data_IF_353881025928
#
_entry.id   IF_353881025928
#
_cell.length_a   1.000
_cell.length_b   1.000
_cell.length_c   1.000
_cell.angle_alpha   90.00
_cell.angle_beta   90.00
_cell.angle_gamma   90.00
#
_symmetry.space_group_name_H-M   'P 1'
#
loop_
_entity.id
_entity.type
_entity.pdbx_description
1 polymer ?
#
# COMPACT_ATOMS: atom_id res chain seq x y z
N UNK A 1 20.75 59.19 16.15
CA UNK A 1 19.42 59.31 16.80
C UNK A 1 18.83 57.52 16.16
N UNK A 2 19.71 56.90 15.90
CA UNK A 2 19.05 55.56 15.02
C UNK A 2 19.54 54.28 15.71
N UNK A 3 19.73 53.96 17.02
CA UNK A 3 19.86 53.26 18.05
C UNK A 3 18.95 52.22 18.45
N UNK A 4 17.44 52.98 17.65
CA UNK A 4 16.35 51.78 18.32
C UNK A 4 16.80 50.54 17.91
N UNK A 5 16.29 49.64 19.35
CA UNK A 5 16.86 48.08 18.49
C UNK A 5 15.26 47.58 18.21
N UNK A 6 15.22 47.54 17.00
CA UNK A 6 13.76 47.54 16.13
C UNK A 6 14.45 45.81 15.28
N UNK A 7 14.21 44.59 16.19
CA UNK A 7 14.37 43.67 16.01
C UNK A 7 13.08 42.74 15.02
N UNK A 8 13.08 41.90 14.54
CA UNK A 8 12.22 40.71 14.47
C UNK A 8 12.79 39.60 15.47
N UNK A 9 11.68 38.43 16.06
CA UNK A 9 11.87 37.53 16.90
C UNK A 9 13.54 36.73 16.30
N UNK A 10 13.53 36.45 15.19
CA UNK A 10 14.82 35.62 14.48
C UNK A 10 15.92 36.59 14.40
N UNK A 11 15.85 38.21 14.32
CA UNK A 11 17.02 39.06 13.81
C UNK A 11 17.41 39.48 15.47
N UNK A 12 16.75 39.50 16.42
CA UNK A 12 17.08 39.09 17.37
C UNK A 12 17.59 38.22 18.57
N UNK A 13 17.45 36.91 18.13
CA UNK A 13 18.12 35.88 18.46
C UNK A 13 19.43 35.18 18.00
N UNK A 14 19.37 36.09 16.44
CA UNK A 14 20.65 35.50 15.94
C UNK A 14 21.85 36.38 16.05
N UNK A 15 21.00 37.68 16.72
CA UNK A 15 21.78 38.65 17.45
C UNK A 15 22.59 38.51 18.43
N UNK A 16 21.55 37.96 19.66
CA UNK A 16 22.19 37.30 20.71
C UNK A 16 22.60 36.32 21.10
N UNK A 17 23.10 34.90 19.64
CA UNK A 17 23.77 34.21 19.44
C UNK A 17 24.86 34.47 19.31
N UNK A 18 25.44 35.73 18.31
CA UNK A 18 26.91 36.30 18.15
C UNK A 18 27.16 36.61 19.03
N UNK A 19 26.69 37.62 19.66
CA UNK A 19 26.95 38.82 20.68
C UNK A 19 27.36 37.76 22.01
N UNK A 20 27.32 36.77 22.46
CA UNK A 20 27.39 36.01 23.03
C UNK A 20 27.41 34.39 22.89
N UNK A 21 28.29 34.11 21.54
CA UNK A 21 29.05 33.26 20.94
C UNK A 21 30.09 32.37 22.47
N UNK A 22 30.66 33.16 23.17
CA UNK A 22 31.60 32.48 23.78
C UNK A 22 30.18 31.24 25.32
N UNK A 23 29.81 32.06 25.22
CA UNK A 23 28.64 31.59 26.50
C UNK A 23 28.04 30.73 26.20
N UNK A 24 27.27 30.97 24.52
CA UNK A 24 26.12 29.93 23.80
C UNK A 24 26.80 28.97 23.59
N UNK A 25 28.33 28.72 23.45
CA UNK A 25 29.22 28.08 22.43
C UNK A 25 28.84 27.77 21.08
N UNK A 26 28.28 29.08 20.96
CA UNK A 26 28.17 28.81 19.34
C UNK A 26 29.19 29.42 18.20
N UNK A 27 29.46 28.88 17.07
CA UNK A 27 30.28 29.23 16.25
C UNK A 27 30.31 30.61 15.84
N UNK A 28 31.70 31.16 15.64
CA UNK A 28 31.44 32.45 15.74
C UNK A 28 31.12 33.36 14.67
N UNK A 29 31.02 32.25 13.23
CA UNK A 29 30.40 32.45 12.30
C UNK A 29 29.33 31.68 11.78
N UNK A 30 27.89 31.86 12.08
CA UNK A 30 26.85 31.06 11.99
C UNK A 30 25.97 31.68 10.17
N UNK A 31 25.92 30.32 9.14
CA UNK A 31 25.52 30.61 8.01
C UNK A 31 23.80 30.28 8.30
N UNK A 32 22.71 31.32 8.51
CA UNK A 32 21.39 31.51 8.10
C UNK A 32 21.00 30.16 7.21
N UNK A 33 20.99 28.67 6.94
CA UNK A 33 20.00 28.25 6.22
C UNK A 33 18.17 28.52 6.30
N UNK A 34 18.04 28.89 5.23
CA UNK A 34 16.97 29.35 4.99
C UNK A 34 15.91 28.54 4.41
N UNK A 35 16.30 27.22 4.28
CA UNK A 35 15.61 26.21 4.18
C UNK A 35 16.48 24.61 4.15
N UNK A 36 15.28 23.69 5.03
CA UNK A 36 16.13 22.55 5.75
C UNK A 36 15.76 21.34 4.61
N UNK A 37 15.43 21.81 3.18
CA UNK A 37 14.90 20.64 2.21
C UNK A 37 16.28 19.79 1.93
N UNK A 38 17.29 20.70 1.31
CA UNK A 38 18.79 19.93 1.23
C UNK A 38 19.16 19.06 1.61
N UNK A 39 18.98 19.05 3.26
CA UNK A 39 19.16 18.35 4.36
C UNK A 39 18.44 16.93 4.47
N UNK A 40 16.83 17.15 4.27
CA UNK A 40 15.43 16.14 4.52
C UNK A 40 15.97 15.51 2.86
N UNK A 41 16.59 15.84 1.42
CA UNK A 41 16.83 14.88 0.56
C UNK A 41 17.60 14.10 0.76
N UNK A 42 19.20 14.77 1.09
CA UNK A 42 19.62 14.26 1.49
C UNK A 42 19.24 12.65 2.17
N UNK A 43 19.21 12.90 3.72
CA UNK A 43 18.45 12.42 4.70
C UNK A 43 17.44 10.94 4.24
N UNK A 44 16.78 11.25 2.86
CA UNK A 44 15.55 10.54 2.39
C UNK A 44 16.51 9.52 1.33
N UNK A 45 17.84 9.84 0.51
CA UNK A 45 18.76 9.75 -0.49
C UNK A 45 18.95 8.49 0.68
N UNK A 46 19.36 8.48 1.90
CA UNK A 46 20.21 7.86 2.45
C UNK A 46 19.54 6.45 3.06
N UNK A 47 18.04 7.24 3.41
CA UNK A 47 17.18 6.31 3.80
C UNK A 47 17.16 5.01 2.72
N UNK A 48 16.99 5.38 1.73
CA UNK A 48 16.78 4.21 0.28
C UNK A 48 17.80 3.87 0.19
N UNK A 49 19.21 4.21 0.29
CA UNK A 49 20.47 3.36 0.17
C UNK A 49 20.53 2.51 1.06
N UNK A 50 20.33 2.78 2.12
CA UNK A 50 20.53 1.80 3.74
C UNK A 50 19.38 0.74 3.30
N UNK A 51 18.02 1.03 3.01
CA UNK A 51 17.03 0.20 3.11
C UNK A 51 16.45 -0.67 1.71
N UNK A 52 16.36 0.28 1.04
CA UNK A 52 15.60 -0.12 -0.48
C UNK A 52 16.66 -1.09 -1.26
N UNK A 53 17.81 -0.31 -1.02
CA UNK A 53 18.66 -0.76 -2.27
C UNK A 53 19.28 -2.24 -1.79
N UNK A 54 19.01 -2.63 -0.38
CA UNK A 54 19.63 -3.93 0.07
C UNK A 54 18.53 -4.87 0.19
N UNK A 55 17.60 -4.39 -0.67
CA UNK A 55 16.43 -5.51 -1.08
C UNK A 55 16.63 -6.07 -2.35
N UNK A 56 15.93 -7.67 -2.53
CA UNK A 56 15.71 -8.02 -3.85
C UNK A 56 15.75 -7.42 -4.79
N UNK A 57 15.43 -7.45 -5.77
CA UNK A 57 14.58 -7.12 -7.08
C UNK A 57 13.16 -6.36 -7.06
N UNK A 58 12.78 -8.07 -6.95
CA UNK A 58 11.10 -7.52 -6.75
C UNK A 58 10.37 -6.99 -4.87
N UNK A 59 11.05 -7.15 -4.34
CA UNK A 59 10.52 -6.13 -3.03
C UNK A 59 11.58 -4.95 -2.85
N UNK A 60 12.33 -4.67 -3.73
CA UNK A 60 12.84 -3.42 -4.17
C UNK A 60 11.50 -2.55 -4.93
N UNK A 61 11.20 -3.05 -5.88
CA UNK A 61 10.08 -2.90 -6.64
C UNK A 61 8.56 -2.67 -6.29
N UNK A 62 8.53 -3.71 -5.25
CA UNK A 62 7.33 -3.73 -4.66
C UNK A 62 7.29 -2.29 -3.23
N UNK A 63 8.40 -1.93 -2.88
CA UNK A 63 8.45 -0.89 -1.58
C UNK A 63 8.47 0.49 -2.33
N UNK A 64 9.28 0.42 -3.58
CA UNK A 64 9.24 1.58 -4.78
C UNK A 64 7.71 2.15 -5.08
N UNK A 65 6.74 1.15 -5.28
CA UNK A 65 5.31 1.77 -5.85
C UNK A 65 4.56 2.04 -4.78
N UNK A 66 5.20 1.04 -3.53
CA UNK A 66 4.04 2.18 -2.20
C UNK A 66 4.63 3.26 -1.68
N UNK A 67 5.99 3.56 -1.82
CA UNK A 67 6.87 4.44 -1.12
C UNK A 67 7.09 5.69 -2.43
N UNK A 68 7.12 5.30 -3.80
CA UNK A 68 7.27 6.05 -4.85
C UNK A 68 9.01 6.02 -4.66
N UNK A 69 9.65 6.97 -5.42
CA UNK A 69 10.99 7.15 -5.62
C UNK A 69 11.46 8.62 -4.46
N UNK A 70 12.62 8.45 -3.95
CA UNK A 70 13.21 9.53 -3.13
C UNK A 70 12.46 10.73 -3.04
N UNK A 71 12.22 11.60 -4.44
CA UNK A 71 12.35 12.67 -4.25
C UNK A 71 10.34 12.43 -4.14
N UNK A 72 9.20 11.92 -4.03
CA UNK A 72 8.07 11.53 -3.96
C UNK A 72 8.35 11.07 -2.37
N UNK A 73 8.95 10.50 -1.75
CA UNK A 73 9.30 10.04 -0.42
C UNK A 73 9.33 11.43 0.30
N UNK A 74 10.40 12.27 -0.07
CA UNK A 74 10.34 13.41 1.01
C UNK A 74 9.28 14.39 0.79
N UNK A 75 8.37 14.07 -0.72
CA UNK A 75 6.91 14.89 -0.60
C UNK A 75 6.05 14.56 0.74
N UNK A 76 6.27 12.90 0.60
CA UNK A 76 5.36 12.41 1.84
C UNK A 76 5.45 12.43 3.10
N UNK A 77 6.79 12.84 3.74
CA UNK A 77 7.36 12.61 4.92
C UNK A 77 7.34 14.55 5.36
N UNK A 78 7.02 15.32 4.60
CA UNK A 78 7.09 16.60 4.80
C UNK A 78 6.01 17.26 5.88
N UNK A 79 5.24 16.53 6.32
CA UNK A 79 3.84 16.47 7.08
C UNK A 79 4.27 15.97 8.26
N UNK A 80 4.76 14.79 8.18
CA UNK A 80 5.39 13.93 9.32
C UNK A 80 6.73 14.63 9.72
N UNK A 81 7.43 15.68 9.32
CA UNK A 81 8.37 16.21 9.67
C UNK A 81 7.91 17.35 10.20
N UNK A 82 6.92 18.33 10.14
CA UNK A 82 6.92 19.53 10.26
C UNK A 82 6.77 19.91 11.72
N UNK A 83 6.55 18.93 12.96
CA UNK A 83 6.70 18.82 14.25
C UNK A 83 7.80 18.06 14.96
N UNK A 84 9.03 18.65 14.88
CA UNK A 84 9.94 17.64 15.94
C UNK A 84 9.67 17.25 16.72
N UNK A 85 9.69 16.20 17.63
CA UNK A 85 9.48 15.29 18.78
C UNK A 85 7.94 14.90 18.81
N UNK A 86 6.99 15.11 17.82
CA UNK A 86 5.70 14.52 18.65
C UNK A 86 5.66 12.82 17.49
N UNK A 87 5.40 12.51 18.77
CA UNK A 87 4.67 11.15 18.28
C UNK A 87 3.58 10.61 16.80
N UNK A 88 4.10 9.72 16.29
CA UNK A 88 3.50 9.17 15.01
C UNK A 88 2.21 8.14 15.23
N UNK A 89 1.13 8.40 15.08
CA UNK A 89 0.03 7.71 15.33
C UNK A 89 -0.35 6.65 13.58
N UNK A 90 -0.82 5.62 14.49
CA UNK A 90 -1.70 4.96 13.11
C UNK A 90 -2.76 3.87 13.93
N UNK A 91 -3.77 4.37 12.90
CA UNK A 91 -4.96 3.80 13.33
C UNK A 91 -5.36 4.59 14.82
N UNK A 92 -5.11 5.65 15.18
CA UNK A 92 -4.96 5.97 16.13
C UNK A 92 -4.19 5.61 17.94
N UNK A 93 -3.17 5.01 17.41
CA UNK A 93 -2.34 4.50 18.48
C UNK A 93 -1.26 5.38 18.16
N UNK A 94 -0.20 5.51 19.02
CA UNK A 94 0.82 6.04 18.99
C UNK A 94 2.44 5.02 18.64
N UNK A 95 3.08 4.97 17.47
CA UNK A 95 3.80 4.28 17.17
C UNK A 95 5.40 4.11 17.97
N UNK A 96 5.47 3.42 18.34
CA UNK A 96 7.18 3.22 19.14
C UNK A 96 8.11 2.79 17.64
N UNK A 97 9.22 3.88 17.88
CA UNK A 97 9.77 3.78 16.29
C UNK A 97 10.61 2.15 16.77
N UNK A 98 11.01 1.86 17.85
CA UNK A 98 11.83 0.18 18.07
C UNK A 98 11.02 -0.85 17.58
N UNK A 99 9.48 -0.67 17.78
CA UNK A 99 9.00 -1.55 17.02
C UNK A 99 8.52 -1.77 15.44
N UNK A 100 9.04 -0.90 14.85
CA UNK A 100 8.98 -0.89 13.45
C UNK A 100 10.44 -1.27 13.00
N UNK A 101 10.25 -2.64 12.77
CA UNK A 101 10.99 -3.59 11.46
C UNK A 101 10.62 -3.26 9.96
N UNK A 102 12.20 -2.56 9.05
CA UNK A 102 11.85 -2.55 7.93
C UNK A 102 11.54 -4.17 7.11
N UNK A 103 12.65 -4.85 7.56
CA UNK A 103 12.75 -5.86 6.74
C UNK A 103 11.57 -7.02 7.12
N UNK A 104 11.34 -6.90 8.38
CA UNK A 104 9.85 -7.40 8.50
C UNK A 104 8.90 -7.11 7.42
N UNK A 105 8.49 -5.97 8.21
CA UNK A 105 7.09 -5.58 7.01
C UNK A 105 7.20 -5.27 5.94
N UNK A 106 8.45 -5.35 5.06
CA UNK A 106 8.56 -5.93 3.61
C UNK A 106 8.49 -7.62 3.81
N UNK A 107 9.01 -8.18 4.16
CA UNK A 107 8.67 -9.78 4.46
C UNK A 107 7.16 -9.98 4.51
N UNK A 108 6.45 -9.41 5.37
CA UNK A 108 5.13 -9.64 5.43
C UNK A 108 4.52 -9.07 4.29
N UNK A 109 4.20 -7.89 3.75
CA UNK A 109 4.15 -7.76 1.96
C UNK A 109 3.94 -8.71 1.35
N UNK A 110 5.69 -9.07 1.01
CA UNK A 110 5.94 -10.48 -0.10
C UNK A 110 5.26 -11.53 -0.05
N UNK A 111 5.05 -12.10 1.38
CA UNK A 111 3.92 -13.02 2.09
C UNK A 111 2.81 -13.35 1.44
N UNK A 112 1.91 -12.31 1.53
CA UNK A 112 0.85 -11.89 1.30
C UNK A 112 0.76 -12.02 -0.08
N UNK A 113 1.55 -11.20 -1.04
CA UNK A 113 1.17 -11.22 -2.63
C UNK A 113 1.55 -12.49 -2.80
N UNK A 114 2.66 -13.72 -1.91
CA UNK A 114 2.97 -14.70 -2.81
C UNK A 114 1.93 -15.86 -2.22
N UNK A 115 1.13 -15.34 -1.82
CA UNK A 115 0.04 -16.12 -0.93
C UNK A 115 -1.28 -15.72 -1.73
N UNK A 116 -1.26 -14.45 -2.61
CA UNK A 116 -2.40 -14.40 -3.26
C UNK A 116 -2.06 -15.02 -4.77
N UNK A 117 -0.53 -14.31 -5.05
CA UNK A 117 -0.54 -15.43 -6.07
C UNK A 117 -1.09 -16.84 -6.40
N UNK A 118 -0.55 -17.40 -5.12
CA UNK A 118 -0.50 -18.79 -5.15
C UNK A 118 -1.99 -19.11 -5.46
N UNK A 119 -3.25 -18.14 -4.32
CA UNK A 119 -4.43 -18.54 -4.51
C UNK A 119 -5.14 -18.38 -6.16
N UNK A 120 -4.55 -17.40 -6.81
CA UNK A 120 -4.90 -17.21 -8.29
C UNK A 120 -4.39 -18.63 -9.03
N UNK A 121 -3.13 -18.70 -8.94
CA UNK A 121 -3.06 -20.05 -9.75
C UNK A 121 -3.91 -21.17 -9.25
N UNK A 122 -4.02 -21.64 -8.13
CA UNK A 122 -5.12 -22.60 -7.76
C UNK A 122 -6.82 -22.47 -8.29
N UNK A 123 -6.72 -20.89 -8.55
CA UNK A 123 -8.22 -20.83 -9.06
C UNK A 123 -8.13 -21.10 -9.93
N UNK A 124 -7.17 -20.71 -10.72
CA UNK A 124 -6.93 -20.81 -12.65
C UNK A 124 -7.08 -22.27 -13.12
N UNK A 125 -6.26 -22.98 -12.18
CA UNK A 125 -5.64 -24.67 -12.09
C UNK A 125 -8.05 -25.60 -11.90
N UNK A 126 -8.18 -24.71 -10.95
CA UNK A 126 -9.62 -25.67 -11.09
C UNK A 126 -10.36 -24.98 -11.88
N UNK A 127 -10.37 -23.84 -12.43
CA UNK A 127 -11.14 -23.48 -13.48
C UNK A 127 -10.88 -24.40 -14.67
N UNK A 128 -9.53 -24.39 -15.31
CA UNK A 128 -9.13 -25.39 -16.25
C UNK A 128 -9.62 -26.96 -16.14
N UNK A 129 -8.93 -27.49 -14.60
CA UNK A 129 -9.81 -28.72 -14.63
C UNK A 129 -11.39 -29.07 -14.62
N UNK A 130 -11.84 -28.27 -14.62
CA UNK A 130 -13.33 -28.33 -14.18
C UNK A 130 -14.47 -27.54 -14.51
N UNK A 131 -14.04 -26.66 -15.62
CA UNK A 131 -14.55 -25.63 -17.01
C UNK A 131 -16.09 -26.04 -16.99
N UNK A 132 -15.97 -27.40 -17.88
CA UNK A 132 -17.41 -27.79 -18.45
C UNK A 132 -18.01 -28.09 -17.72
N UNK A 133 -18.06 -29.32 -16.35
CA UNK A 133 -18.64 -29.78 -15.16
C UNK A 133 -19.14 -28.42 -14.78
N UNK A 134 -18.62 -27.40 -14.01
CA UNK A 134 -18.99 -26.08 -13.90
C UNK A 134 -19.56 -25.09 -14.43
N UNK A 135 -19.82 -25.45 -15.89
CA UNK A 135 -20.63 -24.63 -16.90
C UNK A 135 -21.60 -25.30 -16.53
N UNK A 136 -22.41 -26.44 -16.97
CA UNK A 136 -23.35 -27.74 -16.56
C UNK A 136 -24.05 -27.60 -15.60
N UNK A 137 -23.70 -27.59 -14.74
CA UNK A 137 -23.92 -27.47 -13.57
C UNK A 137 -24.57 -25.89 -13.06
N UNK A 138 -24.32 -24.62 -13.49
CA UNK A 138 -25.20 -23.49 -14.02
C UNK A 138 -25.86 -23.51 -14.67
N UNK A 139 -26.07 -24.00 -15.67
CA UNK A 139 -26.71 -24.51 -16.87
C UNK A 139 -28.42 -24.24 -16.24
N UNK A 140 -28.55 -25.00 -15.04
CA UNK A 140 -30.36 -25.73 -14.88
C UNK A 140 -30.63 -24.49 -14.51
N UNK A 141 -30.12 -23.40 -13.49
CA UNK A 141 -30.32 -22.63 -12.39
C UNK A 141 -30.18 -20.83 -12.27
N UNK A 142 -29.20 -20.84 -13.93
CA UNK A 142 -28.41 -19.13 -14.28
C UNK A 142 -30.15 -18.51 -14.64
N UNK A 143 -30.92 -19.07 -15.06
CA UNK A 143 -32.52 -18.62 -15.81
C UNK A 143 -33.01 -17.67 -14.43
N UNK A 144 -32.88 -18.34 -13.33
CA UNK A 144 -33.61 -17.96 -11.75
C UNK A 144 -32.65 -16.92 -11.43
N UNK A 145 -31.38 -15.94 -11.64
CA UNK A 145 -30.50 -15.49 -10.51
C UNK A 145 -31.23 -14.47 -10.91
N UNK A 146 -31.02 -13.17 -10.00
CA UNK A 146 -31.37 -11.50 -9.73
C UNK A 146 -30.82 -10.89 -10.57
N UNK A 147 -31.54 -10.44 -11.16
CA UNK A 147 -31.01 -9.75 -12.28
C UNK A 147 -29.85 -8.59 -11.17
N UNK A 148 -30.04 -8.28 -10.04
CA UNK A 148 -29.08 -7.19 -8.86
C UNK A 148 -27.93 -8.07 -8.83
N UNK A 149 -28.00 -8.92 -9.01
CA UNK A 149 -27.26 -10.06 -8.27
C UNK A 149 -25.60 -9.57 -9.67
N UNK A 150 -25.76 -9.19 -10.49
CA UNK A 150 -24.54 -9.05 -11.64
C UNK A 150 -24.63 -7.74 -11.67
N UNK A 151 -24.71 -6.64 -10.72
CA UNK A 151 -25.01 -5.18 -11.91
C UNK A 151 -23.65 -4.71 -12.10
N UNK A 152 -22.82 -5.41 -11.93
CA UNK A 152 -21.26 -5.35 -12.49
C UNK A 152 -20.99 -5.94 -13.73
N UNK A 153 -21.61 -6.87 -13.70
CA UNK A 153 -21.51 -8.34 -14.69
C UNK A 153 -23.16 -7.91 -15.71
N UNK A 154 -23.86 -6.87 -15.88
CA UNK A 154 -24.99 -6.33 -16.49
C UNK A 154 -25.16 -6.05 -17.68
N UNK A 155 -23.77 -6.69 -18.29
CA UNK A 155 -22.77 -6.32 -19.68
C UNK A 155 -22.70 -7.73 -20.37
N UNK A 156 -22.52 -8.67 -18.92
CA UNK A 156 -22.71 -9.93 -19.19
C UNK A 156 -24.06 -10.25 -19.40
N UNK A 157 -24.98 -10.31 -20.50
CA UNK A 157 -26.61 -10.66 -20.39
C UNK A 157 -26.29 -12.09 -21.22
N UNK A 158 -24.82 -12.06 -21.54
CA UNK A 158 -24.76 -14.16 -21.95
C UNK A 158 -23.71 -14.42 -21.37
N UNK A 159 -24.02 -15.40 -20.58
CA UNK A 159 -22.99 -16.42 -19.71
C UNK A 159 -21.54 -16.81 -20.63
N UNK A 160 -21.97 -16.75 -22.21
CA UNK A 160 -20.77 -17.07 -23.36
C UNK A 160 -19.76 -16.10 -22.76
N UNK A 161 -19.98 -15.00 -22.80
CA UNK A 161 -18.94 -13.63 -22.67
C UNK A 161 -18.23 -13.92 -21.39
N UNK A 162 -18.91 -14.38 -19.96
CA UNK A 162 -18.80 -14.85 -18.81
C UNK A 162 -17.52 -15.98 -18.66
N UNK A 163 -18.16 -16.84 -19.87
CA UNK A 163 -16.90 -18.16 -19.48
C UNK A 163 -16.02 -18.30 -20.57
N UNK A 164 -16.16 -17.21 -21.60
CA UNK A 164 -14.75 -16.86 -22.42
C UNK A 164 -13.80 -16.08 -21.82
N UNK A 165 -14.35 -15.34 -21.14
CA UNK A 165 -13.38 -14.20 -19.82
C UNK A 165 -13.17 -15.22 -19.00
N UNK A 166 -13.39 -15.73 -18.30
CA UNK A 166 -12.89 -17.07 -17.54
C UNK A 166 -12.05 -17.94 -18.18
N UNK A 167 -12.43 -18.34 -19.25
CA UNK A 167 -11.31 -19.28 -20.30
C UNK A 167 -9.78 -18.41 -20.47
N UNK A 168 -10.37 -17.36 -21.15
CA UNK A 168 -9.59 -15.98 -21.03
C UNK A 168 -8.26 -16.00 -19.96
N UNK A 169 -8.71 -15.71 -18.64
CA UNK A 169 -7.64 -15.75 -17.49
C UNK A 169 -7.65 -16.62 -17.30
N UNK A 170 -7.76 -18.07 -17.35
CA UNK A 170 -7.42 -19.14 -16.96
C UNK A 170 -6.35 -19.68 -17.51
N UNK A 171 -6.36 -18.98 -18.95
CA UNK A 171 -4.96 -19.58 -20.08
C UNK A 171 -3.92 -18.26 -19.84
N UNK A 172 -4.07 -17.40 -19.89
CA UNK A 172 -3.18 -16.21 -20.31
C UNK A 172 -2.99 -15.22 -19.15
N UNK A 173 -3.75 -15.42 -17.85
CA UNK A 173 -3.54 -14.53 -16.56
C UNK A 173 -3.92 -13.34 -16.80
N UNK A 174 -4.64 -12.85 -17.79
CA UNK A 174 -5.40 -11.23 -18.20
C UNK A 174 -6.20 -11.25 -17.01
N UNK A 175 -6.38 -10.16 -16.71
CA UNK A 175 -6.65 -9.55 -15.25
C UNK A 175 -8.71 -9.60 -15.60
N UNK A 176 -9.10 -10.25 -14.79
CA UNK A 176 -10.26 -11.01 -14.40
C UNK A 176 -11.03 -9.95 -13.44
N UNK A 177 -12.05 -9.08 -13.10
CA UNK A 177 -12.85 -8.78 -11.80
C UNK A 177 -13.14 -9.59 -11.30
N UNK A 178 -12.73 -9.76 -10.00
CA UNK A 178 -12.77 -10.37 -8.57
C UNK A 178 -14.41 -10.46 -8.13
N UNK A 179 -15.22 -9.64 -8.75
CA UNK A 179 -16.88 -9.48 -8.71
C UNK A 179 -17.42 -10.31 -9.27
N UNK A 180 -16.24 -11.41 -10.25
CA UNK A 180 -16.96 -12.42 -10.99
C UNK A 180 -17.05 -13.23 -10.53
N UNK A 181 -15.68 -13.65 -9.45
CA UNK A 181 -15.81 -14.77 -8.35
C UNK A 181 -16.80 -14.98 -7.11
N UNK A 182 -16.96 -13.46 -7.05
CA UNK A 182 -18.33 -13.62 -5.64
C UNK A 182 -19.03 -13.76 -6.31
N UNK A 183 -19.65 -13.59 -7.10
CA UNK A 183 -20.69 -13.95 -8.44
C UNK A 183 -21.23 -15.00 -8.45
N UNK A 184 -19.75 -16.04 -8.85
CA UNK A 184 -20.05 -17.36 -8.98
C UNK A 184 -19.82 -18.29 -7.41
N UNK A 185 -19.32 -17.28 -6.14
CA UNK A 185 -19.59 -17.96 -5.08
C UNK A 185 -20.53 -17.95 -4.00
N UNK A 186 -21.17 -16.93 -4.43
CA UNK A 186 -22.22 -15.93 -3.73
C UNK A 186 -23.33 -15.07 -4.24
N UNK A 187 -23.81 -15.75 -5.09
CA UNK A 187 -25.32 -15.88 -6.24
C UNK A 187 -26.24 -15.05 -5.49
N UNK A 188 -27.13 -14.40 -5.96
CA UNK A 188 -28.45 -14.35 -5.02
C UNK A 188 -29.50 -14.95 -6.37
N UNK A 189 -30.40 -15.68 -5.86
CA UNK A 189 -31.75 -15.93 -6.95
C UNK A 189 -32.90 -15.27 -6.07
N UNK A 190 -33.66 -15.19 -7.28
CA UNK A 190 -35.10 -14.73 -7.18
C UNK A 190 -36.21 -16.02 -6.72
N UNK A 191 -35.54 -17.22 -6.21
CA UNK A 191 -36.61 -18.14 -5.97
C UNK A 191 -35.72 -18.77 -4.98
N UNK A 192 -36.15 -19.59 -4.33
CA UNK A 192 -35.27 -20.73 -3.24
C UNK A 192 -34.49 -21.25 -3.99
N UNK A 193 -33.53 -21.70 -4.92
CA UNK A 193 -32.55 -21.77 -5.42
C UNK A 193 -31.44 -21.91 -4.54
N UNK A 194 -30.09 -22.58 -4.45
CA UNK A 194 -28.81 -22.16 -4.27
C UNK A 194 -27.74 -22.42 -5.01
N UNK A 195 -26.56 -21.74 -5.10
CA UNK A 195 -25.55 -22.25 -5.61
C UNK A 195 -25.15 -23.88 -6.18
N UNK A 196 -24.94 -24.54 -7.30
CA UNK A 196 -24.42 -25.88 -7.13
C UNK A 196 -23.43 -25.80 -6.60
N UNK A 197 -23.14 -27.55 -6.25
CA UNK A 197 -22.09 -27.75 -5.45
C UNK A 197 -21.23 -28.59 -6.26
N UNK A 198 -20.15 -27.80 -6.47
CA UNK A 198 -19.00 -27.93 -7.43
C UNK A 198 -17.53 -27.58 -6.77
N UNK A 199 -16.45 -28.35 -6.61
CA UNK A 199 -15.09 -28.51 -6.18
C UNK A 199 -14.63 -27.13 -6.66
N UNK A 200 -14.63 -26.12 -7.93
CA UNK A 200 -13.62 -25.72 -8.44
C UNK A 200 -14.82 -24.12 -7.99
N UNK A 201 -15.86 -23.73 -7.13
CA UNK A 201 -16.41 -22.81 -6.66
C UNK A 201 -15.91 -22.96 -5.37
N UNK A 202 -15.41 -24.08 -4.42
CA UNK A 202 -14.71 -24.02 -3.25
C UNK A 202 -13.01 -23.06 -3.32
N UNK A 203 -12.59 -23.42 -4.23
CA UNK A 203 -11.01 -22.49 -4.77
C UNK A 203 -11.40 -20.92 -5.00
N UNK A 204 -12.66 -20.76 -5.83
CA UNK A 204 -12.66 -19.53 -6.25
C UNK A 204 -13.23 -18.40 -5.22
N UNK A 205 -13.64 -19.58 -3.92
CA UNK A 205 -13.76 -18.68 -2.78
C UNK A 205 -12.53 -17.82 -2.39
N UNK A 206 -11.49 -18.17 -2.14
CA UNK A 206 -10.29 -18.62 -1.29
C UNK A 206 -9.64 -17.32 -2.22
N UNK A 207 -9.52 -16.77 -3.98
CA UNK A 207 -9.10 -15.84 -4.23
C UNK A 207 -9.04 -14.89 -3.78
N UNK A 208 -10.59 -14.20 -3.96
CA UNK A 208 -10.76 -13.05 -3.71
C UNK A 208 -9.99 -12.46 -2.57
N UNK A 209 -10.10 -13.21 -1.24
CA UNK A 209 -10.17 -13.32 0.09
C UNK A 209 -8.49 -12.78 0.15
N UNK A 210 -7.75 -13.91 -0.38
CA UNK A 210 -6.54 -13.59 -0.46
C UNK A 210 -5.76 -12.13 -1.31
N UNK A 211 -6.18 -12.04 -2.12
CA UNK A 211 -6.11 -10.51 -3.31
C UNK A 211 -6.36 -9.31 -2.04
N UNK A 212 -7.81 -9.50 -1.38
CA UNK A 212 -8.10 -7.99 -0.76
C UNK A 212 -7.25 -8.40 0.73
N UNK A 213 -7.34 -9.34 1.12
CA UNK A 213 -5.67 -9.53 2.12
C UNK A 213 -4.08 -8.61 1.74
N UNK A 214 -3.51 -8.88 0.89
CA UNK A 214 -2.27 -8.79 0.62
C UNK A 214 -2.53 -7.07 -0.33
N UNK A 215 -4.01 -6.63 -0.89
CA UNK A 215 -4.00 -5.27 -0.62
C UNK A 215 -4.04 -4.51 0.66
N UNK A 216 -4.61 -5.04 1.65
CA UNK A 216 -5.04 -4.54 3.00
C UNK A 216 -3.45 -4.31 3.41
N UNK A 217 -2.76 -5.17 3.60
CA UNK A 217 -1.32 -5.61 4.25
C UNK A 217 -0.18 -4.45 3.39
N UNK A 218 -0.61 -4.75 2.03
CA UNK A 218 0.19 -3.92 1.30
C UNK A 218 -0.19 -1.94 1.99
N UNK A 219 -1.20 -1.49 2.24
CA UNK A 219 -2.12 -0.86 2.76
C UNK A 219 -1.18 0.13 4.05
N UNK A 220 -1.77 -0.96 4.85
CA UNK A 220 -0.93 -0.64 6.15
C UNK A 220 0.52 -1.02 6.52
N UNK A 221 1.43 -1.76 6.27
CA UNK A 221 2.79 -1.96 5.84
C UNK A 221 3.51 -0.40 5.29
N UNK A 222 2.23 0.09 3.75
CA UNK A 222 3.43 1.37 3.65
C UNK A 222 3.00 2.46 4.31
N UNK A 223 1.93 2.96 5.25
CA UNK A 223 1.66 3.79 6.17
C UNK A 223 2.85 3.51 7.42
N UNK A 224 3.15 2.59 8.13
CA UNK A 224 4.18 2.06 8.72
C UNK A 224 5.83 2.28 8.35
N UNK A 225 5.88 1.74 7.07
CA UNK A 225 6.74 2.07 6.90
C UNK A 225 7.17 3.54 6.42
N UNK A 226 6.13 4.51 6.09
CA UNK A 226 6.58 5.76 5.93
C UNK A 226 6.65 6.92 7.23
N UNK A 227 5.61 5.80 8.17
CA UNK A 227 6.55 6.47 9.85
C UNK A 227 7.83 6.02 9.93
N UNK A 228 8.35 5.03 9.80
CA UNK A 228 10.12 4.57 10.12
C UNK A 228 10.64 5.40 8.93
N UNK A 229 10.33 5.74 8.25
CA UNK A 229 11.35 6.31 7.56
C UNK A 229 11.16 7.88 7.92
N UNK A 230 9.91 8.47 8.73
CA UNK A 230 9.92 9.45 9.39
C UNK A 230 11.11 10.10 10.49
N UNK A 231 10.56 8.99 11.07
CA UNK A 231 11.57 8.38 12.12
C UNK A 231 13.21 8.77 11.71
N UNK A 232 13.20 7.49 11.44
CA UNK A 232 14.72 7.65 10.58
C UNK A 232 15.63 8.24 10.05
N UNK A 233 14.79 10.14 9.45
CA UNK A 233 14.84 11.08 8.65
C UNK A 233 15.32 12.13 9.83
N UNK A 234 14.01 11.97 10.91
CA UNK A 234 14.38 13.11 12.33
C UNK A 234 15.64 12.86 12.71
N UNK A 235 15.92 11.67 12.92
CA UNK A 235 16.89 11.72 13.92
C UNK A 235 18.74 12.21 13.21
N UNK A 236 18.24 12.83 11.71
CA UNK A 236 19.83 12.94 11.26
C UNK A 236 19.66 14.08 10.47
N UNK A 237 18.39 15.33 10.60
CA UNK A 237 18.45 16.44 10.60
C UNK A 237 18.19 17.48 11.79
#
# INVERSE_FOLDING_TARGET
MDEAAIFTIHGWCQRMLNEHAFHSRALFEQTVRTSLTPVVDQAVQDYWRHFVYALPPEQALAVANLLGDPAVLTQKLKGLLARDGAPLFVDGVSVDPAALDFFAMVAEIAALDTQAQQAEQDARQAWSKHAETLKDAWLPIMSALNGNSHKTLSKLTDFSILWDSLDLWAQTGESLPLDVFKFLTQPKFNKKLERPFHPALAVFSAWPVAMEAARHGREQSAIRLLAHAAFWVRDRI
#
